data_IF_466640322644
#
_entry.id   IF_466640322644
#
_cell.length_a   1.000
_cell.length_b   1.000
_cell.length_c   1.000
_cell.angle_alpha   90.00
_cell.angle_beta   90.00
_cell.angle_gamma   90.00
#
_symmetry.space_group_name_H-M   'P 1'
#
loop_
_entity.id
_entity.type
_entity.pdbx_description
1 polymer ?
#
# COMPACT_ATOMS: atom_id res chain seq x y z
N UNK A 1 23.85 -50.85 -17.79
CA UNK A 1 22.49 -50.13 -17.10
C UNK A 1 23.57 -49.36 -16.57
N UNK A 2 24.33 -48.29 -17.01
CA UNK A 2 24.95 -46.74 -17.07
C UNK A 2 25.10 -45.90 -17.55
N UNK A 3 24.36 -45.70 -18.70
CA UNK A 3 24.01 -45.18 -19.65
C UNK A 3 22.51 -44.49 -19.42
N UNK A 4 21.51 -45.19 -19.60
CA UNK A 4 20.04 -44.95 -19.76
C UNK A 4 19.50 -44.00 -18.03
N UNK A 5 20.23 -44.82 -17.22
CA UNK A 5 20.14 -44.27 -15.59
C UNK A 5 20.63 -42.74 -15.85
N UNK A 6 21.58 -42.12 -16.32
CA UNK A 6 22.18 -40.97 -16.70
C UNK A 6 21.44 -39.90 -16.88
N UNK A 7 20.63 -40.50 -17.94
CA UNK A 7 19.75 -39.70 -18.50
C UNK A 7 18.78 -39.24 -18.04
N UNK A 8 18.30 -40.27 -17.49
CA UNK A 8 17.31 -40.11 -16.10
C UNK A 8 17.67 -38.89 -14.96
N UNK A 9 18.34 -38.97 -14.48
CA UNK A 9 18.69 -38.65 -13.58
C UNK A 9 18.78 -36.70 -13.98
N UNK A 10 19.25 -36.70 -15.04
CA UNK A 10 19.90 -35.61 -15.64
C UNK A 10 18.52 -34.55 -16.08
N UNK A 11 17.35 -35.64 -16.52
CA UNK A 11 15.89 -34.89 -17.01
C UNK A 11 15.34 -34.71 -16.03
N UNK A 12 15.62 -35.30 -14.90
CA UNK A 12 15.05 -34.92 -13.01
C UNK A 12 15.58 -33.70 -12.56
N UNK A 13 16.77 -33.40 -13.07
CA UNK A 13 17.23 -32.48 -12.22
C UNK A 13 16.95 -31.41 -13.18
N UNK A 14 16.83 -31.31 -14.96
CA UNK A 14 16.16 -30.26 -15.37
C UNK A 14 14.52 -30.01 -14.69
N UNK A 15 13.68 -30.58 -14.75
CA UNK A 15 12.31 -30.40 -14.62
C UNK A 15 12.73 -29.83 -12.98
N UNK A 16 13.53 -30.03 -12.39
CA UNK A 16 13.48 -29.62 -10.93
C UNK A 16 13.81 -28.05 -11.01
N UNK A 17 14.51 -27.77 -11.82
CA UNK A 17 14.90 -26.24 -12.40
C UNK A 17 13.86 -25.60 -13.08
N UNK A 18 12.87 -25.90 -13.34
CA UNK A 18 12.02 -25.53 -13.99
C UNK A 18 10.38 -25.70 -13.35
N UNK A 19 10.16 -26.10 -12.23
CA UNK A 19 9.17 -25.98 -11.33
C UNK A 19 9.28 -25.12 -9.91
N UNK A 20 10.55 -24.33 -10.45
CA UNK A 20 10.69 -23.39 -9.04
C UNK A 20 10.09 -22.14 -9.62
N UNK A 21 9.87 -21.86 -10.84
CA UNK A 21 8.92 -20.14 -11.48
C UNK A 21 7.42 -20.92 -10.96
N UNK A 22 6.95 -20.64 -9.61
CA UNK A 22 5.44 -20.69 -9.30
C UNK A 22 6.00 -18.70 -8.96
N UNK A 23 5.88 -17.65 -9.80
CA UNK A 23 5.47 -15.83 -9.40
C UNK A 23 4.09 -16.46 -9.13
N UNK A 24 3.93 -16.60 -7.47
CA UNK A 24 2.91 -16.24 -7.04
C UNK A 24 2.81 -14.37 -7.30
N UNK A 25 1.77 -13.90 -8.20
CA UNK A 25 1.71 -12.64 -8.14
C UNK A 25 1.51 -12.13 -6.32
N UNK A 26 2.60 -11.57 -6.60
CA UNK A 26 2.72 -11.44 -4.78
C UNK A 26 2.30 -9.35 -4.67
N UNK A 27 1.24 -9.96 -4.01
CA UNK A 27 0.46 -8.22 -4.12
C UNK A 27 0.80 -7.44 -3.64
N UNK A 28 1.46 -6.22 -3.66
CA UNK A 28 2.14 -5.21 -2.21
C UNK A 28 0.81 -4.88 -1.78
N UNK A 29 0.79 -4.79 0.00
CA UNK A 29 -0.10 -4.77 0.81
C UNK A 29 -0.01 -3.40 0.96
N UNK A 30 -0.74 -2.35 1.01
CA UNK A 30 -1.09 -1.33 1.42
C UNK A 30 -1.71 -0.59 2.19
N UNK A 31 -1.49 -0.11 3.85
CA UNK A 31 -2.48 0.36 4.33
C UNK A 31 -2.83 1.54 4.53
N UNK A 32 -4.33 1.91 4.22
CA UNK A 32 -4.57 2.82 3.88
C UNK A 32 -6.11 3.74 4.72
N UNK A 33 -5.30 4.46 5.50
CA UNK A 33 -5.98 5.24 6.64
C UNK A 33 -6.91 6.12 6.20
N UNK A 34 -7.86 6.97 6.58
CA UNK A 34 -8.75 7.74 5.99
C UNK A 34 -9.84 8.61 7.21
N UNK A 35 -9.86 10.04 7.29
CA UNK A 35 -9.91 10.40 8.53
C UNK A 35 -11.78 10.73 8.29
N UNK A 36 -12.32 10.02 7.55
CA UNK A 36 -13.87 9.52 7.38
C UNK A 36 -14.62 9.33 6.26
N UNK A 37 -15.31 9.13 6.28
CA UNK A 37 -16.15 7.91 5.52
C UNK A 37 -16.94 9.43 4.71
N UNK A 38 -16.77 9.91 3.66
CA UNK A 38 -17.08 10.73 2.63
C UNK A 38 -17.54 10.61 1.08
N UNK A 39 -18.46 11.28 0.36
CA UNK A 39 -18.48 11.33 -0.91
C UNK A 39 -17.13 11.71 -1.74
N UNK A 40 -16.60 12.06 -1.14
CA UNK A 40 -15.64 12.87 -2.03
C UNK A 40 -15.01 11.83 -2.12
N UNK A 41 -14.48 11.02 -1.61
CA UNK A 41 -13.06 9.74 -1.66
C UNK A 41 -14.34 8.53 -2.91
N UNK A 42 -15.26 9.12 -2.96
CA UNK A 42 -16.35 8.17 -4.03
C UNK A 42 -15.24 7.62 -5.25
N UNK A 43 -14.09 8.21 -6.06
CA UNK A 43 -13.76 7.51 -6.58
C UNK A 43 -12.74 6.60 -6.55
N UNK A 44 -12.19 6.88 -5.03
CA UNK A 44 -11.22 5.79 -4.63
C UNK A 44 -12.12 4.79 -3.99
N UNK A 45 -13.09 4.74 -3.75
CA UNK A 45 -13.79 3.84 -3.41
C UNK A 45 -14.28 2.31 -4.41
N UNK A 46 -14.91 3.18 -5.45
CA UNK A 46 -14.81 2.77 -7.00
C UNK A 46 -13.64 2.20 -7.42
N UNK A 47 -12.46 2.33 -7.25
CA UNK A 47 -10.91 1.82 -7.60
C UNK A 47 -10.88 0.94 -7.03
N UNK A 48 -11.58 0.60 -5.38
CA UNK A 48 -11.32 -0.70 -4.40
C UNK A 48 -12.37 -1.58 -5.10
N UNK A 49 -13.72 -1.36 -5.57
CA UNK A 49 -14.97 -1.83 -5.82
C UNK A 49 -14.67 -2.86 -7.21
N UNK A 50 -14.44 -2.11 -8.08
CA UNK A 50 -14.16 -2.79 -9.55
C UNK A 50 -12.50 -3.06 -9.71
N UNK A 51 -11.90 -3.63 -8.74
CA UNK A 51 -10.64 -3.97 -8.33
C UNK A 51 -9.19 -3.32 -8.93
N UNK A 52 -9.51 -2.25 -9.66
CA UNK A 52 -8.68 -1.14 -9.50
C UNK A 52 -7.06 -1.10 -9.54
N UNK A 53 -6.54 -1.46 -8.16
CA UNK A 53 -5.54 -1.37 -7.46
C UNK A 53 -5.00 -3.25 -7.51
N UNK A 54 -6.12 -3.84 -7.63
CA UNK A 54 -6.00 -5.51 -7.55
C UNK A 54 -4.87 -5.83 -9.29
N UNK A 55 -5.47 -5.21 -10.28
CA UNK A 55 -4.80 -4.99 -11.32
C UNK A 55 -3.39 -4.12 -11.26
N UNK A 56 -3.01 -3.62 -10.61
CA UNK A 56 -1.98 -2.70 -10.69
C UNK A 56 -1.16 -3.38 -9.54
N UNK A 57 -1.21 -4.87 -8.65
CA UNK A 57 -0.38 -5.93 -8.08
C UNK A 57 -0.35 -4.91 -6.85
N UNK A 58 -1.86 -4.16 -6.26
CA UNK A 58 -2.00 -4.01 -5.01
C UNK A 58 -2.88 -4.40 -4.18
N UNK A 59 -3.13 -4.34 -2.74
CA UNK A 59 -3.93 -5.11 -2.15
C UNK A 59 -4.23 -3.82 -0.76
N UNK A 60 -5.44 -3.24 -1.11
CA UNK A 60 -5.59 -1.99 0.13
C UNK A 60 -6.36 -2.25 1.17
N UNK A 61 -5.83 -2.24 2.39
CA UNK A 61 -6.59 -1.84 3.38
C UNK A 61 -7.09 -0.89 3.72
N UNK A 62 -8.42 -0.70 3.74
CA UNK A 62 -8.69 0.50 3.80
C UNK A 62 -9.51 0.57 4.93
N UNK A 63 -8.92 1.47 5.99
CA UNK A 63 -9.65 1.90 7.34
C UNK A 63 -10.04 3.20 7.86
N UNK A 64 -10.47 3.40 8.53
CA UNK A 64 -11.80 5.16 8.85
C UNK A 64 -11.30 5.09 10.16
N UNK A 65 -10.55 5.91 10.70
CA UNK A 65 -9.69 6.41 11.91
C UNK A 65 -10.71 7.36 12.28
N UNK A 66 -11.49 7.79 11.87
CA UNK A 66 -12.52 9.11 12.73
C UNK A 66 -12.22 10.16 13.33
N UNK A 67 -11.23 11.34 12.31
CA UNK A 67 -10.26 12.24 13.23
C UNK A 67 -9.30 12.38 12.73
N UNK A 68 -8.98 13.60 12.47
CA UNK A 68 -7.78 14.18 11.40
C UNK A 68 -6.41 13.49 12.52
N UNK A 69 -6.32 14.35 14.08
CA UNK A 69 -5.07 13.62 14.89
C UNK A 69 -5.00 12.16 15.24
N UNK A 70 -6.67 11.41 14.85
CA UNK A 70 -6.23 9.72 15.24
C UNK A 70 -5.42 9.69 13.88
N UNK A 71 -5.80 9.49 12.54
CA UNK A 71 -5.17 9.38 10.80
C UNK A 71 -3.93 9.41 11.54
N UNK A 72 -3.71 10.48 11.66
CA UNK A 72 -2.18 10.82 11.36
C UNK A 72 -1.27 10.44 12.68
N UNK A 73 -2.10 9.97 14.21
CA UNK A 73 -1.39 9.21 15.01
C UNK A 73 -1.00 7.57 14.47
N UNK A 74 -2.00 7.34 13.57
CA UNK A 74 -2.04 5.96 12.77
C UNK A 74 -0.80 6.12 11.99
N UNK A 75 -0.98 6.57 11.24
CA UNK A 75 0.17 7.50 10.55
C UNK A 75 1.66 6.86 11.17
N UNK A 76 1.93 7.95 11.71
CA UNK A 76 3.13 8.24 13.03
C UNK A 76 3.30 6.92 13.53
N UNK A 77 2.46 6.14 13.92
CA UNK A 77 2.86 4.83 14.44
C UNK A 77 3.18 3.51 13.99
N UNK A 78 3.54 3.73 13.04
CA UNK A 78 3.28 2.35 11.87
C UNK A 78 1.90 1.86 11.33
N UNK A 79 0.86 2.20 11.74
CA UNK A 79 -0.39 1.57 11.70
C UNK A 79 -0.92 1.50 10.18
N UNK A 80 -0.83 2.65 9.42
CA UNK A 80 -1.03 3.18 8.09
C UNK A 80 0.20 3.14 7.57
N UNK A 81 0.20 3.01 5.89
CA UNK A 81 1.04 3.46 5.21
C UNK A 81 1.23 4.72 4.60
N UNK A 82 -0.08 5.10 4.25
CA UNK A 82 -0.87 5.96 3.52
C UNK A 82 -2.01 6.66 4.76
N UNK A 83 -1.86 7.95 4.63
CA UNK A 83 -2.93 9.27 5.34
C UNK A 83 -3.59 9.77 4.08
N UNK A 84 -5.18 9.56 4.47
CA UNK A 84 -6.18 10.82 3.56
C UNK A 84 -6.48 11.05 4.84
N UNK A 85 -5.89 12.83 4.79
CA UNK A 85 -6.03 14.07 5.28
C UNK A 85 -6.05 15.16 5.22
N UNK A 86 -6.57 15.98 5.64
CA UNK A 86 -6.49 17.62 5.30
C UNK A 86 -5.14 18.04 5.36
N UNK A 87 -4.70 18.91 5.01
CA UNK A 87 -3.22 19.60 4.92
C UNK A 87 -2.94 20.60 6.26
N UNK A 88 -4.25 20.66 6.84
CA UNK A 88 -3.97 20.91 8.45
C UNK A 88 -3.14 20.12 8.97
N UNK A 89 -3.45 18.78 9.47
CA UNK A 89 -2.71 18.39 10.20
C UNK A 89 -1.20 17.63 10.01
N UNK A 90 -0.40 17.92 8.48
CA UNK A 90 0.96 18.17 7.82
C UNK A 90 1.65 19.22 8.77
N UNK A 91 0.93 20.38 9.01
CA UNK A 91 1.23 21.32 9.65
C UNK A 91 1.43 21.68 11.29
N UNK A 92 0.52 20.80 12.04
CA UNK A 92 0.53 19.86 13.56
C UNK A 92 2.07 19.50 13.36
N UNK A 93 2.17 17.99 12.83
CA UNK A 93 3.25 17.26 12.47
C UNK A 93 4.84 18.15 12.74
N UNK A 94 4.86 18.72 11.45
CA UNK A 94 6.04 19.36 11.41
C UNK A 94 6.71 20.64 12.39
N UNK A 95 5.32 21.32 13.15
CA UNK A 95 5.45 22.38 14.34
C UNK A 95 5.64 21.12 15.32
N UNK A 96 5.80 20.21 15.58
CA UNK A 96 6.16 19.53 16.58
C UNK A 96 7.33 19.02 16.60
N UNK A 97 8.14 19.39 15.52
CA UNK A 97 9.67 18.76 14.99
C UNK A 97 9.55 17.33 15.36
N UNK A 98 8.83 16.11 14.88
CA UNK A 98 8.70 14.70 14.62
C UNK A 98 10.05 14.80 13.31
N UNK A 99 10.69 13.72 14.57
CA UNK A 99 12.18 12.89 13.44
C UNK A 99 11.65 12.75 11.97
N UNK A 100 10.48 12.16 11.49
CA UNK A 100 9.72 11.58 10.30
C UNK A 100 8.56 12.75 10.29
N UNK A 101 8.97 13.66 8.85
CA UNK A 101 7.88 14.14 8.53
C UNK A 101 6.96 13.59 7.81
N UNK A 102 5.41 13.90 7.71
CA UNK A 102 4.18 14.05 6.86
C UNK A 102 4.58 14.29 5.23
N UNK A 103 4.96 13.53 4.56
CA UNK A 103 4.95 14.22 3.49
C UNK A 103 3.58 14.00 2.45
N UNK A 104 3.10 15.30 1.98
CA UNK A 104 2.03 15.59 1.24
C UNK A 104 2.63 14.91 -0.33
N UNK A 105 2.46 13.53 -0.88
CA UNK A 105 2.95 13.25 -2.39
C UNK A 105 1.73 13.34 -3.68
N UNK A 106 0.21 13.78 -2.58
CA UNK A 106 -0.43 13.73 -3.50
C UNK A 106 -2.45 14.43 -2.88
N UNK A 107 -3.27 14.91 -3.49
CA UNK A 107 -4.23 15.63 -3.41
C UNK A 107 -5.35 15.45 -4.06
N UNK A 108 -6.49 14.97 -3.41
CA UNK A 108 -7.59 14.35 -3.51
C UNK A 108 -8.55 15.70 -4.64
N UNK A 109 -8.63 16.91 -3.69
CA UNK A 109 -9.23 18.33 -4.29
C UNK A 109 -8.08 19.51 -3.99
N UNK A 110 -8.39 20.37 -4.78
CA UNK A 110 -7.76 21.53 -4.57
C UNK A 110 -8.54 22.68 -3.65
N UNK A 111 -10.28 22.24 -3.61
CA UNK A 111 -10.72 23.41 -2.94
C UNK A 111 -10.56 23.03 -1.44
N UNK A 112 -10.68 22.16 -0.91
CA UNK A 112 -10.55 21.40 0.23
C UNK A 112 -9.43 20.81 0.81
N UNK A 113 -8.31 20.67 0.57
CA UNK A 113 -7.10 20.90 0.81
C UNK A 113 -6.88 19.17 1.57
N UNK A 114 -7.31 17.81 1.18
CA UNK A 114 -7.37 16.94 1.49
C UNK A 114 -6.34 16.36 0.45
N UNK A 115 -5.39 15.53 0.90
CA UNK A 115 -4.37 15.21 0.41
C UNK A 115 -4.18 13.52 1.10
N UNK A 116 -3.32 12.86 0.20
CA UNK A 116 -2.69 11.82 0.78
C UNK A 116 -0.66 11.97 1.28
N UNK A 117 -0.66 11.44 2.60
CA UNK A 117 0.33 11.60 3.36
C UNK A 117 1.04 10.24 3.90
N UNK A 118 2.30 10.33 3.53
CA UNK A 118 3.12 8.97 4.10
C UNK A 118 4.36 9.45 5.03
N UNK A 119 4.89 8.67 5.73
CA UNK A 119 6.42 9.25 6.24
C UNK A 119 7.39 8.65 5.35
N UNK A 120 8.66 9.50 5.22
CA UNK A 120 9.69 8.85 4.82
C UNK A 120 10.89 7.92 5.51
N UNK A 121 11.10 7.02 5.36
CA UNK A 121 12.08 6.42 6.14
C UNK A 121 13.30 6.19 5.73
#
# INVERSE_FOLDING_TARGET
MKMSSLFIILGAMFTALLAGCHTEDEMTEVRLAEVTRSIFYAPQYVALSEGFFEEEGLDIELTTTWGGDTTMTTLLSDGADIALVGAETSIYVYAQEANDPAINFAQAKHTIMLGFYMITF
#
